data_IF_372139283655
#
_entry.id   IF_372139283655
#
_cell.length_a   1.000
_cell.length_b   1.000
_cell.length_c   1.000
_cell.angle_alpha   90.00
_cell.angle_beta   90.00
_cell.angle_gamma   90.00
#
_symmetry.space_group_name_H-M   'P 1'
#
loop_
_entity.id
_entity.type
_entity.pdbx_description
1 polymer ?
#
# COMPACT_ATOMS: atom_id res chain seq x y z
N UNK A 1 34.09 -14.00 4.46
CA UNK A 1 34.39 -13.99 2.79
C UNK A 1 32.46 -13.89 2.49
N UNK A 2 32.03 -12.91 1.86
CA UNK A 2 30.83 -12.51 1.50
C UNK A 2 29.97 -14.07 0.73
N UNK A 3 29.60 -14.49 1.21
CA UNK A 3 28.67 -15.56 0.76
C UNK A 3 28.12 -15.43 -0.58
N UNK A 4 28.44 -15.14 -1.73
CA UNK A 4 28.04 -14.86 -2.83
C UNK A 4 26.50 -15.87 -2.90
N UNK A 5 24.96 -15.02 -2.99
CA UNK A 5 24.44 -15.55 -3.46
C UNK A 5 24.16 -16.42 -4.74
N UNK A 6 23.80 -17.33 -5.10
CA UNK A 6 23.86 -17.75 -6.25
C UNK A 6 22.31 -17.85 -7.08
N UNK A 7 21.93 -16.84 -7.66
CA UNK A 7 20.59 -16.96 -8.69
C UNK A 7 20.42 -17.95 -9.28
N UNK A 8 19.77 -18.78 -9.48
CA UNK A 8 19.46 -19.69 -10.31
C UNK A 8 18.67 -19.05 -11.90
N UNK A 9 19.25 -19.30 -12.92
CA UNK A 9 18.39 -18.55 -14.22
C UNK A 9 17.10 -18.23 -13.93
N UNK A 10 16.44 -19.48 -13.26
CA UNK A 10 14.89 -19.44 -13.92
C UNK A 10 14.07 -18.74 -12.20
N UNK A 11 15.05 -18.41 -11.57
CA UNK A 11 14.64 -17.59 -9.85
C UNK A 11 14.62 -16.62 -10.27
N UNK A 12 13.51 -15.89 -9.26
CA UNK A 12 12.98 -14.46 -9.12
C UNK A 12 13.17 -14.51 -7.70
N UNK A 13 14.07 -13.15 -7.42
CA UNK A 13 14.18 -12.97 -6.07
C UNK A 13 13.58 -11.47 -5.92
N UNK A 14 12.79 -11.46 -5.12
CA UNK A 14 11.82 -10.60 -4.57
C UNK A 14 12.79 -9.40 -3.28
N UNK A 15 13.09 -8.92 -3.33
CA UNK A 15 14.20 -7.28 -2.66
C UNK A 15 13.23 -7.21 -1.68
N UNK A 16 11.74 -7.46 -1.44
CA UNK A 16 11.03 -7.21 -0.82
C UNK A 16 10.43 -7.65 0.40
N UNK A 17 10.95 -9.17 0.45
CA UNK A 17 10.74 -10.65 0.65
C UNK A 17 10.40 -10.26 2.49
N UNK A 18 11.36 -9.59 2.73
CA UNK A 18 11.92 -9.93 4.05
C UNK A 18 11.30 -8.29 4.70
N UNK A 19 10.97 -7.60 4.08
CA UNK A 19 10.37 -5.96 4.56
C UNK A 19 8.55 -6.29 4.96
N UNK A 20 8.13 -6.17 5.51
CA UNK A 20 6.63 -5.64 6.40
C UNK A 20 6.05 -5.42 4.75
N UNK A 21 4.61 -5.63 5.27
CA UNK A 21 3.75 -5.17 4.46
C UNK A 21 2.62 -4.18 4.98
N UNK A 22 2.59 -3.01 4.44
CA UNK A 22 1.50 -1.95 5.09
C UNK A 22 -0.14 -2.43 4.71
N UNK A 23 -0.64 -3.08 5.52
CA UNK A 23 -2.27 -2.96 5.28
C UNK A 23 -2.31 -1.65 5.11
N UNK A 24 -3.33 -0.86 4.57
CA UNK A 24 -3.74 0.06 4.45
C UNK A 24 -5.13 0.19 4.39
N UNK A 25 -6.28 1.12 5.11
CA UNK A 25 -7.65 1.34 5.34
C UNK A 25 -7.45 2.31 4.33
N UNK A 26 -8.56 2.35 3.51
CA UNK A 26 -9.01 3.39 2.49
C UNK A 26 -10.28 3.30 2.05
N UNK A 27 -10.75 4.51 1.30
CA UNK A 27 -12.06 4.43 0.85
C UNK A 27 -12.21 3.89 -0.40
N UNK A 28 -13.09 2.83 0.18
CA UNK A 28 -13.37 2.49 -2.19
C UNK A 28 -13.18 2.83 -3.04
N UNK A 29 -13.70 4.24 -3.17
CA UNK A 29 -13.35 5.14 -4.13
C UNK A 29 -11.89 4.94 -4.38
N UNK A 30 -11.15 5.70 -3.23
CA UNK A 30 -9.24 5.54 -3.69
C UNK A 30 -8.81 4.23 -3.99
N UNK A 31 -9.39 3.59 -3.73
CA UNK A 31 -8.47 2.05 -3.86
C UNK A 31 -8.89 2.00 -5.27
N UNK A 32 -10.31 2.12 -5.97
CA UNK A 32 -10.38 2.05 -7.25
C UNK A 32 -9.79 2.78 -7.96
N UNK A 33 -9.53 4.24 -8.05
CA UNK A 33 -9.17 4.93 -8.61
C UNK A 33 -7.19 4.92 -8.76
N UNK A 34 -6.82 3.86 -7.88
CA UNK A 34 -5.79 3.67 -7.51
C UNK A 34 -5.03 2.36 -8.70
N UNK A 35 -6.33 1.32 -8.61
CA UNK A 35 -6.58 0.51 -9.35
C UNK A 35 -6.27 0.42 -10.34
N UNK A 36 -7.24 1.68 -11.36
CA UNK A 36 -7.26 2.26 -12.31
C UNK A 36 -6.32 3.21 -12.87
N UNK A 37 -5.50 2.79 -12.13
CA UNK A 37 -4.44 3.93 -12.56
C UNK A 37 -4.73 5.49 -12.24
N UNK A 38 -5.61 5.67 -12.61
CA UNK A 38 -5.80 7.42 -12.04
C UNK A 38 -5.21 7.85 -10.83
N UNK A 39 -4.99 7.36 -9.76
CA UNK A 39 -4.52 8.15 -8.70
C UNK A 39 -2.62 7.54 -8.52
N UNK A 40 -2.30 8.26 -8.74
CA UNK A 40 -0.94 7.95 -8.69
C UNK A 40 -0.26 8.17 -7.19
N UNK A 41 -0.56 8.77 -6.39
CA UNK A 41 -0.08 9.26 -5.14
C UNK A 41 -1.11 9.27 -4.25
N UNK A 42 -0.55 8.24 -2.74
CA UNK A 42 -2.01 8.11 -1.40
C UNK A 42 -1.40 8.99 -0.67
N UNK A 43 -1.58 10.10 -0.06
CA UNK A 43 -1.58 11.00 1.09
C UNK A 43 -1.75 11.31 2.05
N UNK A 44 -1.07 10.68 3.33
CA UNK A 44 -1.35 10.38 4.09
C UNK A 44 -0.52 11.62 5.23
N UNK A 45 -1.26 12.56 6.42
CA UNK A 45 -0.76 13.09 7.28
C UNK A 45 0.26 12.44 7.91
N UNK A 46 0.30 11.65 8.37
CA UNK A 46 1.36 10.40 8.77
C UNK A 46 1.69 8.99 8.08
N UNK A 47 2.78 9.40 7.41
CA UNK A 47 2.88 7.84 6.50
C UNK A 47 3.26 6.67 7.31
N UNK A 48 3.69 5.69 6.51
CA UNK A 48 4.53 4.57 7.45
C UNK A 48 5.67 4.84 7.77
N UNK A 49 6.13 4.56 9.03
CA UNK A 49 7.42 4.48 9.29
C UNK A 49 8.58 3.64 8.79
N UNK A 50 8.59 3.71 7.82
CA UNK A 50 9.52 2.39 6.59
C UNK A 50 9.49 2.85 5.47
N UNK A 51 11.41 2.60 5.74
CA UNK A 51 11.72 3.14 4.12
C UNK A 51 11.62 2.58 3.03
N UNK A 52 11.50 3.11 2.00
CA UNK A 52 11.03 2.33 0.72
C UNK A 52 12.07 2.01 -0.16
N UNK A 53 11.91 0.98 -0.86
CA UNK A 53 10.75 0.33 -1.10
C UNK A 53 10.38 -0.41 -0.35
N UNK A 54 8.80 -0.29 0.00
CA UNK A 54 7.90 -1.34 0.35
C UNK A 54 6.20 -1.63 -0.40
N UNK A 55 5.71 -2.81 0.26
CA UNK A 55 4.33 -3.26 -0.27
C UNK A 55 3.70 -2.80 0.68
N UNK A 56 2.00 -2.01 -0.15
CA UNK A 56 1.17 -2.15 0.28
C UNK A 56 -0.37 -2.70 0.28
N UNK A 57 -0.91 -3.52 0.36
CA UNK A 57 -2.36 -3.85 0.46
C UNK A 57 -3.63 -2.70 0.92
N UNK A 58 -4.38 -2.86 -0.07
CA UNK A 58 -5.49 -1.54 0.49
C UNK A 58 -6.65 -2.74 0.97
N UNK A 59 -6.86 -2.42 2.31
CA UNK A 59 -8.48 -2.80 2.43
C UNK A 59 -9.39 -1.55 2.37
N UNK A 60 -10.30 -1.57 1.48
CA UNK A 60 -11.29 -0.86 0.93
C UNK A 60 -12.48 -0.96 1.91
N UNK A 61 -12.77 0.00 2.35
CA UNK A 61 -13.64 0.66 3.49
C UNK A 61 -14.70 1.19 2.93
N UNK A 62 -16.13 0.91 3.75
CA UNK A 62 -17.20 2.13 2.74
C UNK A 62 -18.22 0.89 1.68
N UNK A 63 -17.51 -0.42 1.58
CA UNK A 63 -18.17 -1.29 1.01
C UNK A 63 -17.55 -3.05 0.51
N UNK A 64 -16.78 -2.73 -0.41
CA UNK A 64 -16.50 -4.82 0.10
C UNK A 64 -15.73 -5.25 1.45
N UNK A 65 -15.22 -4.66 2.10
CA UNK A 65 -14.56 -4.63 3.45
C UNK A 65 -13.98 -5.95 3.13
N UNK A 66 -12.88 -5.40 2.49
CA UNK A 66 -11.85 -6.74 2.17
C UNK A 66 -10.73 -5.96 1.52
N UNK A 67 -9.47 -7.00 1.23
CA UNK A 67 -8.25 -6.46 0.64
C UNK A 67 -8.96 -6.46 -1.03
N UNK A 68 -8.83 -5.08 -1.73
CA UNK A 68 -9.08 -5.41 -2.93
C UNK A 68 -7.82 -5.46 -3.82
N UNK A 69 -6.65 -5.06 -3.25
CA UNK A 69 -5.60 -5.20 -4.20
C UNK A 69 -4.47 -4.37 -3.12
N UNK A 70 -3.44 -3.75 -4.07
CA UNK A 70 -1.91 -3.47 -3.75
C UNK A 70 -0.79 -2.84 -4.65
N UNK A 71 -0.13 -2.47 -3.94
CA UNK A 71 0.92 -1.54 -4.53
C UNK A 71 2.15 -1.15 -3.97
N UNK A 72 2.85 -1.12 -5.38
CA UNK A 72 4.57 -0.57 -4.52
C UNK A 72 5.20 1.00 -4.66
N UNK A 73 5.63 0.84 -3.60
CA UNK A 73 6.16 2.72 -3.52
C UNK A 73 7.99 2.30 -3.58
N UNK A 74 8.26 3.12 -4.17
CA UNK A 74 9.38 3.52 -3.98
C UNK A 74 9.89 4.93 -3.98
N UNK A 75 9.15 5.84 -3.26
CA UNK A 75 9.36 7.34 -3.14
C UNK A 75 8.16 8.01 -2.42
N UNK A 76 8.43 8.23 -0.95
CA UNK A 76 7.41 8.88 -0.32
C UNK A 76 8.48 10.42 0.03
N UNK A 77 7.30 11.51 -0.14
CA UNK A 77 7.37 12.25 -0.10
C UNK A 77 7.14 12.97 1.14
N UNK A 78 7.81 13.51 1.64
CA UNK A 78 7.18 14.65 2.91
C UNK A 78 7.79 15.77 2.03
N UNK A 79 6.89 16.51 2.53
CA UNK A 79 7.15 18.37 2.22
C UNK A 79 5.60 19.10 2.85
N UNK A 80 6.16 20.49 3.01
CA UNK A 80 5.08 21.46 3.05
C UNK A 80 4.11 20.98 2.48
N UNK A 81 2.50 21.42 3.32
CA UNK A 81 1.45 21.05 2.48
C UNK A 81 1.27 21.52 0.58
N UNK A 82 1.56 22.83 0.76
CA UNK A 82 1.61 23.64 -0.30
C UNK A 82 2.31 22.82 -1.90
N UNK A 83 3.37 22.76 -1.32
CA UNK A 83 4.15 22.20 -2.32
C UNK A 83 4.05 20.98 -2.56
N UNK A 84 3.36 20.13 -1.67
CA UNK A 84 3.27 18.73 -2.18
C UNK A 84 1.76 18.55 -2.64
N UNK A 85 1.31 19.23 -2.33
CA UNK A 85 0.10 19.49 -3.01
C UNK A 85 -0.10 19.92 -4.83
N UNK A 86 1.05 21.23 -4.79
CA UNK A 86 1.65 21.34 -6.15
C UNK A 86 2.43 20.60 -7.51
N UNK A 87 3.29 19.56 -6.22
CA UNK A 87 3.73 18.64 -7.43
C UNK A 87 3.40 17.68 -7.22
N UNK A 88 2.00 16.99 -6.79
CA UNK A 88 1.24 15.40 -7.49
C UNK A 88 -0.03 15.73 -7.72
N UNK A 89 -0.89 17.08 -7.38
CA UNK A 89 -2.89 16.76 -7.82
C UNK A 89 -2.83 16.38 -8.82
N UNK A 90 -2.13 17.44 -9.65
CA UNK A 90 -2.22 16.48 -11.20
C UNK A 90 -2.71 15.03 -11.82
N UNK A 91 -1.29 14.30 -10.82
CA UNK A 91 -1.46 12.89 -11.07
C UNK A 91 -2.18 12.24 -10.36
N UNK A 92 -3.84 12.80 -9.48
CA UNK A 92 -4.41 12.35 -9.12
C UNK A 92 -6.14 12.71 -9.34
N UNK A 93 -7.11 11.94 -8.97
CA UNK A 93 -8.70 12.58 -8.96
C UNK A 93 -9.15 13.89 -8.43
N UNK A 94 -7.76 13.53 -7.35
CA UNK A 94 -8.40 15.15 -6.04
C UNK A 94 -7.97 16.33 -6.38
N UNK A 95 -8.71 17.27 -6.05
CA UNK A 95 -8.75 18.89 -6.06
C UNK A 95 -7.86 19.27 -5.11
N UNK A 96 -7.24 20.50 -5.49
CA UNK A 96 -6.55 21.21 -4.44
C UNK A 96 -7.11 21.56 -2.95
N UNK A 97 -8.43 22.10 -3.28
CA UNK A 97 -9.20 22.29 -2.16
C UNK A 97 -9.73 20.69 -1.18
N UNK A 98 -9.97 20.19 -1.46
CA UNK A 98 -9.84 18.97 -0.52
C UNK A 98 -9.02 18.56 0.03
N UNK A 99 -7.90 18.44 -0.82
CA UNK A 99 -6.46 17.98 -0.04
C UNK A 99 -5.84 18.97 0.68
N UNK A 100 -6.45 20.41 0.95
CA UNK A 100 -5.79 21.66 1.61
C UNK A 100 -6.90 21.07 2.86
N UNK A 101 -7.88 20.90 2.79
CA UNK A 101 -8.76 20.34 4.40
C UNK A 101 -7.93 19.28 5.22
N UNK A 102 -7.93 18.58 3.88
CA UNK A 102 -7.25 16.86 4.45
C UNK A 102 -5.92 16.71 5.03
N UNK A 103 -5.14 17.80 4.82
CA UNK A 103 -4.22 18.16 5.65
C UNK A 103 -4.22 19.55 6.42
N UNK A 104 -5.35 20.12 6.97
CA UNK A 104 -5.51 21.03 7.98
C UNK A 104 -4.60 20.78 9.20
N UNK A 105 -4.10 21.76 9.43
CA UNK A 105 -3.51 21.57 10.68
C UNK A 105 -2.03 21.20 10.71
N UNK A 106 -1.49 20.58 9.45
CA UNK A 106 -0.32 20.18 9.40
C UNK A 106 0.44 21.08 8.49
N UNK A 107 1.69 21.75 9.00
CA UNK A 107 2.92 22.30 8.02
C UNK A 107 3.20 21.14 7.08
N UNK A 108 3.25 20.34 6.94
CA UNK A 108 3.92 19.16 5.85
C UNK A 108 3.04 17.90 5.95
N UNK A 109 3.18 17.21 4.49
CA UNK A 109 2.10 15.73 4.45
C UNK A 109 2.83 15.22 3.82
N UNK A 110 2.39 13.91 3.39
CA UNK A 110 3.12 12.74 2.83
C UNK A 110 2.42 12.57 1.53
N UNK A 111 3.19 12.22 0.58
CA UNK A 111 2.59 11.60 -0.66
C UNK A 111 3.62 10.29 -0.92
N UNK A 112 2.96 9.37 -1.10
CA UNK A 112 3.38 7.89 -1.33
C UNK A 112 3.37 7.75 -2.40
N UNK A 113 4.44 7.60 -3.29
CA UNK A 113 4.26 7.61 -5.13
C UNK A 113 3.81 6.07 -4.73
N UNK A 114 2.46 5.77 -6.28
CA UNK A 114 2.18 4.39 -6.52
C UNK A 114 2.94 4.12 -7.98
N UNK A 115 3.72 3.28 -7.96
CA UNK A 115 4.95 2.32 -8.53
C UNK A 115 4.32 1.79 -9.44
N UNK A 116 3.63 0.69 -9.15
CA UNK A 116 3.01 -0.27 -9.70
C UNK A 116 1.59 -0.60 -9.32
N UNK A 117 1.00 -1.37 -9.62
CA UNK A 117 -0.47 -1.57 -8.83
C UNK A 117 -1.02 -3.15 -9.40
N UNK A 118 -1.43 -3.62 -8.50
CA UNK A 118 -1.82 -5.09 -8.90
C UNK A 118 -3.80 -5.30 -8.12
N UNK A 119 -4.48 -4.92 -9.08
CA UNK A 119 -5.74 -5.37 -8.62
C UNK A 119 -5.84 -6.78 -8.69
N UNK A 120 -6.46 -7.13 -7.04
CA UNK A 120 -7.03 -8.57 -7.10
C UNK A 120 -8.00 -9.23 -7.86
N UNK A 121 -8.19 -10.07 -8.76
CA UNK A 121 -9.39 -11.08 -9.28
C UNK A 121 -10.68 -11.25 -7.99
N UNK A 122 -10.09 -11.58 -6.94
CA UNK A 122 -11.16 -11.77 -6.03
C UNK A 122 -10.42 -11.23 -4.52
N UNK A 123 -11.42 -10.13 -4.12
CA UNK A 123 -11.08 -9.47 -2.97
C UNK A 123 -10.78 -10.67 -2.15
N UNK A 124 -10.13 -10.52 -0.91
CA UNK A 124 -9.58 -11.14 0.06
C UNK A 124 -10.58 -10.75 1.53
N UNK A 125 -11.66 -11.04 1.81
CA UNK A 125 -12.67 -10.61 2.56
C UNK A 125 -12.55 -10.76 4.09
N UNK A 126 -12.62 -9.89 4.55
CA UNK A 126 -12.56 -10.18 6.43
C UNK A 126 -12.52 -11.05 7.07
N UNK A 127 -14.18 -11.92 6.63
CA UNK A 127 -14.25 -13.41 7.09
C UNK A 127 -12.97 -14.29 6.98
N UNK A 128 -12.46 -14.48 5.47
CA UNK A 128 -11.12 -14.66 5.26
C UNK A 128 -10.49 -14.54 6.23
N UNK A 129 -10.11 -13.06 6.32
CA UNK A 129 -8.34 -13.15 7.26
C UNK A 129 -8.90 -13.17 8.70
N UNK A 130 -10.27 -13.43 9.36
CA UNK A 130 -10.35 -14.08 10.63
C UNK A 130 -10.89 -15.23 10.43
N UNK A 131 -10.72 -15.73 9.33
CA UNK A 131 -10.32 -17.73 9.44
C UNK A 131 -9.07 -17.96 9.42
N UNK A 132 -7.86 -17.20 9.41
CA UNK A 132 -6.51 -17.69 9.90
C UNK A 132 -6.19 -17.17 11.33
N UNK A 133 -6.63 -15.52 11.37
CA UNK A 133 -6.36 -14.63 12.80
C UNK A 133 -8.04 -14.24 13.13
N UNK A 134 -8.22 -15.04 14.24
CA UNK A 134 -9.69 -14.65 14.64
C UNK A 134 -9.81 -13.15 15.26
N UNK A 135 -8.93 -12.74 15.91
CA UNK A 135 -8.66 -11.54 16.45
C UNK A 135 -8.43 -9.97 15.53
N UNK A 136 -7.87 -10.71 14.19
CA UNK A 136 -7.95 -9.74 13.34
C UNK A 136 -8.74 -8.48 13.25
N UNK A 137 -8.38 -7.17 13.31
CA UNK A 137 -8.85 -5.97 13.33
C UNK A 137 -8.45 -5.36 12.24
N UNK A 138 -9.64 -4.14 11.58
CA UNK A 138 -9.45 -3.79 10.45
C UNK A 138 -8.36 -2.20 11.45
N UNK A 139 -7.76 -1.74 10.81
CA UNK A 139 -6.92 -1.03 11.39
C UNK A 139 -7.35 0.27 11.00
N UNK A 140 -7.58 1.19 11.72
CA UNK A 140 -8.12 2.82 11.29
C UNK A 140 -7.06 3.40 10.34
N UNK A 141 -6.14 3.19 10.21
CA UNK A 141 -4.82 3.64 9.22
C UNK A 141 -4.27 2.90 8.77
N UNK A 142 -3.35 2.35 9.49
CA UNK A 142 -2.66 1.17 8.75
C UNK A 142 -2.10 0.54 9.69
N UNK A 143 -1.61 -1.09 9.06
CA UNK A 143 -0.51 -1.69 10.39
C UNK A 143 0.06 -2.62 9.57
N UNK A 144 1.50 -2.87 9.95
CA UNK A 144 2.31 -3.52 9.34
C UNK A 144 2.06 -4.99 9.27
N UNK A 145 2.00 -5.94 8.36
CA UNK A 145 2.34 -7.36 8.38
C UNK A 145 3.45 -7.39 8.52
N UNK A 146 3.85 -8.57 9.22
CA UNK A 146 5.52 -8.80 9.38
C UNK A 146 5.75 -10.15 8.77
N UNK A 147 6.58 -10.45 8.15
CA UNK A 147 6.58 -11.78 7.40
C UNK A 147 7.11 -13.16 8.49
N UNK A 148 7.17 -13.01 9.38
CA UNK A 148 7.63 -13.54 10.44
C UNK A 148 6.63 -14.14 11.49
N UNK A 149 5.77 -12.89 11.85
CA UNK A 149 4.74 -12.57 12.79
C UNK A 149 3.37 -13.38 12.15
N UNK A 150 3.00 -12.46 10.62
CA UNK A 150 1.94 -12.44 10.26
C UNK A 150 1.68 -13.31 8.91
N UNK A 151 2.72 -14.24 8.86
CA UNK A 151 2.87 -15.35 7.92
C UNK A 151 1.68 -16.00 7.08
N UNK A 152 0.36 -16.77 8.49
CA UNK A 152 0.01 -16.91 7.74
C UNK A 152 -1.52 -15.74 6.99
N UNK A 153 -1.20 -14.67 7.59
CA UNK A 153 -2.04 -13.73 6.72
C UNK A 153 -1.69 -13.45 5.22
N UNK A 154 -0.20 -13.36 5.04
CA UNK A 154 0.17 -12.79 4.24
C UNK A 154 0.01 -13.81 3.22
N UNK A 155 -0.27 -15.33 3.48
CA UNK A 155 -0.70 -16.16 2.56
C UNK A 155 -1.44 -15.55 2.36
N UNK A 156 -2.42 -15.53 2.54
CA UNK A 156 -3.55 -15.22 2.03
C UNK A 156 -3.86 -14.01 0.99
N UNK A 157 -3.13 -12.99 0.57
CA UNK A 157 -2.43 -12.49 -0.09
C UNK A 157 -1.60 -12.54 -1.84
N UNK A 158 -2.70 -12.58 -2.77
CA UNK A 158 -1.67 -13.08 -4.30
C UNK A 158 -0.42 -12.64 -4.32
N UNK A 159 0.14 -11.29 -3.97
CA UNK A 159 1.43 -11.10 -4.44
C UNK A 159 2.08 -11.57 -3.61
N UNK A 160 1.98 -12.13 -2.40
CA UNK A 160 3.04 -12.61 -1.68
C UNK A 160 3.76 -14.01 -2.05
N UNK A 161 2.84 -14.52 -3.35
CA UNK A 161 3.53 -15.34 -4.08
C UNK A 161 4.06 -15.00 -4.83
N UNK A 162 4.72 -13.59 -4.97
CA UNK A 162 5.78 -13.49 -5.79
C UNK A 162 5.53 -12.91 -7.35
N UNK A 163 4.01 -12.67 -7.52
CA UNK A 163 3.02 -12.20 -8.70
C UNK A 163 3.48 -10.81 -8.51
N UNK A 164 3.88 -10.33 -9.91
CA UNK A 164 4.36 -8.69 -10.19
C UNK A 164 3.16 -7.88 -10.47
N UNK A 165 3.56 -6.74 -10.23
CA UNK A 165 2.67 -5.82 -10.78
C UNK A 165 2.47 -5.17 -11.61
N UNK A 166 1.80 -4.41 -12.17
CA UNK A 166 1.67 -4.70 -13.47
C UNK A 166 1.85 -3.10 -14.03
N UNK A 167 2.17 -2.71 -14.52
CA UNK A 167 2.24 -0.94 -14.71
C UNK A 167 1.42 -0.24 -16.01
#
# INVERSE_FOLDING_TARGET
METQTRIDPGMVVDPLRDKPVVLLSIKERWADAILDGEKRYEYRRQPPALDPPYRVVMYATGGPSAIVGGFETHTVTEAPVGELIDQTVRFTPHNTSDLEDYFDGKETGSAIRIDSWLPYDEPVPLSDLRSVDAEFTVPQNFQYLRPDEDAELLEQLPYDRGVPFER
#
